data_IF_929555689629
#
_entry.id   IF_929555689629
#
_cell.length_a   1.000
_cell.length_b   1.000
_cell.length_c   1.000
_cell.angle_alpha   90.00
_cell.angle_beta   90.00
_cell.angle_gamma   90.00
#
_symmetry.space_group_name_H-M   'P 1'
#
loop_
_entity.id
_entity.type
_entity.pdbx_description
1 polymer ?
#
# COMPACT_ATOMS: atom_id res chain seq x y z
N UNK A 1 11.42 0.10 -14.76
CA UNK A 1 11.59 1.20 -13.91
C UNK A 1 9.80 1.82 -13.66
N UNK A 2 9.74 1.80 -12.43
CA UNK A 2 8.65 2.64 -12.41
C UNK A 2 8.44 3.90 -13.11
N UNK A 3 6.80 4.57 -13.04
CA UNK A 3 6.72 5.74 -13.32
C UNK A 3 6.99 6.96 -12.31
N UNK A 4 6.89 6.35 -11.07
CA UNK A 4 7.82 6.79 -9.86
C UNK A 4 8.65 7.31 -9.97
N UNK A 5 9.70 6.69 -10.56
CA UNK A 5 11.36 6.76 -10.15
C UNK A 5 11.46 7.66 -11.19
N UNK A 6 11.02 8.27 -12.52
CA UNK A 6 11.05 9.19 -13.25
C UNK A 6 10.96 10.78 -12.01
N UNK A 7 10.14 10.81 -11.40
CA UNK A 7 10.09 11.67 -10.48
C UNK A 7 10.59 11.58 -9.08
N UNK A 8 11.65 10.84 -8.86
CA UNK A 8 12.92 10.76 -7.68
C UNK A 8 12.36 10.00 -6.74
N UNK A 9 10.98 9.94 -6.99
CA UNK A 9 10.49 8.86 -5.57
C UNK A 9 10.25 7.26 -5.87
N UNK A 10 10.32 7.04 -4.34
CA UNK A 10 10.00 5.30 -4.45
C UNK A 10 8.54 5.31 -4.90
N UNK A 11 8.98 4.07 -5.83
CA UNK A 11 7.50 3.88 -6.12
C UNK A 11 6.53 2.73 -6.03
N UNK A 12 5.83 2.02 -6.06
CA UNK A 12 5.29 0.76 -5.29
C UNK A 12 6.28 -0.16 -4.89
N UNK A 13 6.50 -0.73 -3.80
CA UNK A 13 7.56 -1.41 -3.41
C UNK A 13 6.96 -2.68 -2.84
N UNK A 14 6.86 -4.00 -3.87
CA UNK A 14 6.32 -5.15 -3.52
C UNK A 14 7.07 -6.27 -3.72
N UNK A 15 7.25 -7.91 -3.29
CA UNK A 15 8.29 -8.93 -3.39
C UNK A 15 7.28 -9.30 -5.33
N UNK A 16 8.53 -9.81 -6.24
CA UNK A 16 7.90 -10.33 -6.84
C UNK A 16 6.98 -11.91 -7.30
N UNK A 17 5.56 -11.65 -6.65
CA UNK A 17 4.45 -12.30 -6.16
C UNK A 17 3.70 -11.80 -6.46
N UNK A 18 2.30 -12.41 -6.59
CA UNK A 18 0.72 -11.94 -6.03
C UNK A 18 1.32 -11.81 -5.02
N UNK A 19 -0.13 -10.54 -4.59
CA UNK A 19 -0.31 -9.70 -3.18
C UNK A 19 -1.01 -11.17 -2.71
N UNK A 20 -0.91 -11.55 -1.52
CA UNK A 20 -1.45 -12.37 -0.51
C UNK A 20 -2.65 -11.96 0.47
N UNK A 21 -3.34 -12.10 0.68
CA UNK A 21 -3.81 -12.03 1.96
C UNK A 21 -3.25 -11.53 3.09
N UNK A 22 -3.81 -10.04 3.69
CA UNK A 22 -3.48 -10.04 4.52
C UNK A 22 -1.89 -8.91 4.59
N UNK A 23 -1.32 -9.32 3.18
CA UNK A 23 -0.56 -8.36 2.87
C UNK A 23 -0.79 -7.11 2.77
N UNK A 24 0.40 -6.29 3.24
CA UNK A 24 0.17 -5.03 3.64
C UNK A 24 2.17 -3.94 3.28
N UNK A 25 1.66 -3.06 2.09
CA UNK A 25 2.80 -2.71 1.60
C UNK A 25 2.94 -0.97 1.16
N UNK A 26 3.58 -0.53 2.33
CA UNK A 26 3.05 1.12 2.54
C UNK A 26 4.46 2.07 2.48
N UNK A 27 5.74 0.85 1.86
CA UNK A 27 7.10 1.44 1.82
C UNK A 27 7.39 2.28 1.40
N UNK A 28 7.01 2.37 -0.20
CA UNK A 28 6.52 3.29 -0.98
C UNK A 28 5.71 4.75 -1.31
N UNK A 29 6.01 5.68 -1.87
CA UNK A 29 5.04 6.54 -2.09
C UNK A 29 3.63 5.88 -2.74
N UNK A 30 3.53 5.07 -3.08
CA UNK A 30 2.56 4.41 -3.53
C UNK A 30 2.37 2.74 -2.43
N UNK A 31 1.14 3.11 -1.66
CA UNK A 31 0.56 2.03 -0.89
C UNK A 31 0.09 0.96 -1.47
N UNK A 32 -0.05 0.01 -0.99
CA UNK A 32 -1.45 -1.14 -1.39
C UNK A 32 -1.49 -2.12 -0.18
N UNK A 33 -2.99 -2.54 0.31
CA UNK A 33 -2.83 -3.54 1.25
C UNK A 33 -3.75 -4.65 0.54
N UNK A 34 -4.29 -5.79 0.88
CA UNK A 34 -4.95 -6.48 0.55
C UNK A 34 -5.64 -7.21 1.72
N UNK A 35 -6.96 -6.99 2.04
CA UNK A 35 -7.47 -7.76 3.33
C UNK A 35 -8.30 -8.98 2.71
N UNK A 36 -8.58 -9.72 3.64
CA UNK A 36 -9.48 -11.26 3.84
C UNK A 36 -11.05 -10.27 3.51
N UNK A 37 -11.80 -11.30 2.83
CA UNK A 37 -13.19 -11.23 3.11
C UNK A 37 -13.45 -10.40 1.56
N UNK A 38 -15.22 -10.29 1.36
CA UNK A 38 -15.81 -10.10 0.38
C UNK A 38 -15.76 -8.25 0.09
N UNK A 39 -16.18 -7.71 -1.02
CA UNK A 39 -16.27 -6.54 -1.19
C UNK A 39 -17.23 -5.55 -0.15
N UNK A 40 -16.46 -5.02 0.43
CA UNK A 40 -16.64 -4.04 1.44
C UNK A 40 -15.76 -3.18 1.69
N UNK A 41 -16.23 -2.09 2.33
CA UNK A 41 -14.70 -0.73 2.74
C UNK A 41 -15.39 -0.57 4.29
N UNK A 42 -14.59 -1.15 4.80
CA UNK A 42 -14.52 -1.39 6.51
C UNK A 42 -12.85 -0.46 7.21
N UNK A 43 -13.66 -0.82 8.67
CA UNK A 43 -12.54 -0.06 9.59
C UNK A 43 -11.73 -0.31 9.25
N UNK A 44 -11.40 -1.33 8.96
CA UNK A 44 -9.47 -2.23 8.35
C UNK A 44 -8.71 -1.44 7.26
N UNK A 45 -9.95 -1.09 6.34
CA UNK A 45 -9.12 -0.11 5.27
C UNK A 45 -8.69 0.89 5.84
N UNK A 46 -9.81 1.82 6.48
CA UNK A 46 -8.82 3.30 7.01
C UNK A 46 -8.57 2.98 8.15
N UNK A 47 -8.04 2.09 8.97
CA UNK A 47 -6.67 1.73 9.57
C UNK A 47 -5.84 1.96 8.96
N UNK A 48 -5.40 0.81 7.48
CA UNK A 48 -4.40 1.01 6.92
C UNK A 48 -4.17 2.21 5.90
N UNK A 49 -5.17 3.10 5.54
CA UNK A 49 -4.97 4.51 5.14
C UNK A 49 -4.24 5.50 6.27
N UNK A 50 -4.80 5.56 7.41
CA UNK A 50 -4.26 6.26 8.46
C UNK A 50 -2.78 5.42 8.86
N UNK A 51 -2.25 4.39 8.58
CA UNK A 51 -1.03 3.87 8.76
C UNK A 51 0.09 3.92 7.74
N UNK A 52 -0.57 4.44 6.67
CA UNK A 52 0.13 4.73 5.73
C UNK A 52 0.24 6.65 5.41
N UNK A 53 -0.92 6.96 6.10
CA UNK A 53 -0.06 8.47 6.55
C UNK A 53 0.38 8.96 7.40
N UNK A 54 0.28 7.87 8.20
CA UNK A 54 1.09 8.44 9.34
C UNK A 54 3.11 7.87 8.68
N UNK A 55 3.03 6.90 8.24
CA UNK A 55 4.70 6.86 7.88
C UNK A 55 5.08 7.25 6.92
N UNK A 56 4.22 8.46 6.21
CA UNK A 56 5.17 9.36 5.13
C UNK A 56 4.36 10.82 5.69
N UNK A 57 4.16 11.07 6.53
CA UNK A 57 3.58 12.20 7.12
C UNK A 57 2.88 13.45 6.44
N UNK A 58 1.93 12.71 6.10
CA UNK A 58 0.69 13.39 5.47
C UNK A 58 -0.14 13.32 5.92
#
# INVERSE_FOLDING_TARGET
>A
MSVANFLGKKGFVHPDRLPQTDDIFHEGTIGFHMRSGEHFHSRYDWQRYMDFMRRHRI
#
